data_IF_814292456963
#
_entry.id   IF_814292456963
#
_cell.length_a   1.000
_cell.length_b   1.000
_cell.length_c   1.000
_cell.angle_alpha   90.00
_cell.angle_beta   90.00
_cell.angle_gamma   90.00
#
_symmetry.space_group_name_H-M   'P 1'
#
loop_
_entity.id
_entity.type
_entity.pdbx_description
1 polymer ?
#
# COMPACT_ATOMS: atom_id res chain seq x y z
N UNK A 1 8.31 -18.04 20.37
CA UNK A 1 8.45 -18.24 21.46
C UNK A 1 7.82 -19.39 21.78
N UNK A 2 6.32 -20.44 20.83
CA UNK A 2 5.42 -20.91 21.41
C UNK A 2 5.99 -22.64 20.77
N UNK A 3 7.07 -22.95 20.81
CA UNK A 3 7.51 -24.10 20.43
C UNK A 3 8.33 -25.21 21.64
N UNK A 4 8.71 -24.99 22.67
CA UNK A 4 9.69 -25.37 23.38
C UNK A 4 9.05 -26.32 25.05
N UNK A 5 7.48 -26.29 24.53
CA UNK A 5 6.77 -27.01 25.48
C UNK A 5 6.53 -28.73 25.30
N UNK A 6 6.48 -29.05 24.03
CA UNK A 6 5.98 -30.06 23.46
C UNK A 6 7.38 -31.45 22.94
N UNK A 7 8.20 -30.48 23.17
CA UNK A 7 9.79 -31.86 23.50
C UNK A 7 9.72 -32.44 24.49
N UNK A 8 9.55 -33.64 25.13
CA UNK A 8 9.55 -34.53 25.85
C UNK A 8 10.81 -33.99 26.25
N UNK A 9 11.23 -33.58 28.07
CA UNK A 9 12.60 -33.76 28.13
C UNK A 9 13.21 -35.23 28.87
N UNK A 10 13.87 -35.72 27.58
CA UNK A 10 14.47 -36.77 27.53
C UNK A 10 15.70 -36.47 28.53
N UNK A 11 15.71 -37.39 29.58
CA UNK A 11 16.88 -36.93 30.60
C UNK A 11 18.23 -36.25 30.11
N UNK A 12 19.33 -36.42 31.00
CA UNK A 12 20.59 -35.96 30.87
C UNK A 12 21.23 -37.11 29.93
N UNK A 13 21.56 -37.15 28.52
CA UNK A 13 22.07 -37.95 27.98
C UNK A 13 23.64 -38.26 28.76
N UNK A 14 23.55 -39.91 28.92
CA UNK A 14 24.77 -41.15 28.98
C UNK A 14 25.88 -40.46 28.20
N UNK A 15 26.40 -39.31 27.83
CA UNK A 15 27.37 -39.17 26.99
C UNK A 15 28.56 -37.48 27.72
N UNK A 16 29.63 -37.99 27.94
CA UNK A 16 30.65 -36.78 28.05
C UNK A 16 30.72 -36.02 27.55
N UNK A 17 31.21 -35.67 25.97
CA UNK A 17 31.17 -34.98 25.00
C UNK A 17 30.62 -35.83 23.63
N UNK A 18 30.42 -34.79 22.55
CA UNK A 18 29.57 -34.86 21.39
C UNK A 18 31.06 -34.13 20.28
N UNK A 19 31.57 -34.58 19.64
CA UNK A 19 32.58 -34.37 18.62
C UNK A 19 32.04 -34.72 17.05
N UNK A 20 32.15 -33.39 16.35
CA UNK A 20 31.98 -33.75 14.61
C UNK A 20 30.72 -33.74 14.50
N UNK A 21 29.52 -32.50 15.26
CA UNK A 21 28.13 -31.58 15.01
C UNK A 21 28.63 -30.83 14.10
N UNK A 22 28.22 -31.31 12.44
CA UNK A 22 28.22 -30.17 11.62
C UNK A 22 27.16 -28.82 11.91
N UNK A 23 27.84 -27.87 11.24
CA UNK A 23 27.42 -26.21 11.91
C UNK A 23 25.76 -26.68 11.61
N UNK A 24 25.15 -26.39 12.57
CA UNK A 24 23.99 -26.40 12.17
C UNK A 24 23.35 -24.74 11.39
N UNK A 25 23.03 -24.89 10.49
CA UNK A 25 22.23 -23.51 9.64
C UNK A 25 20.88 -23.98 9.37
N UNK A 26 19.80 -23.10 10.41
CA UNK A 26 18.98 -22.80 10.95
C UNK A 26 18.59 -21.83 9.45
N UNK A 27 17.94 -22.05 8.24
CA UNK A 27 17.64 -21.10 7.14
C UNK A 27 15.49 -20.87 7.68
N UNK A 28 15.35 -19.75 8.08
CA UNK A 28 14.51 -19.19 8.73
C UNK A 28 13.86 -18.67 6.78
N UNK A 29 12.38 -19.52 6.65
CA UNK A 29 12.01 -18.71 5.50
C UNK A 29 10.87 -17.54 6.13
N UNK A 30 11.81 -16.57 5.76
CA UNK A 30 11.23 -14.78 5.76
C UNK A 30 9.77 -15.18 5.04
N UNK A 31 8.68 -15.49 5.19
CA UNK A 31 7.73 -15.13 5.16
C UNK A 31 7.32 -13.57 5.07
N UNK A 32 7.97 -12.71 4.26
CA UNK A 32 7.14 -11.31 4.37
C UNK A 32 6.27 -11.23 3.68
N UNK A 33 4.87 -11.02 4.32
CA UNK A 33 3.55 -10.75 3.70
C UNK A 33 3.87 -9.71 2.50
N UNK A 34 4.21 -9.54 1.13
CA UNK A 34 3.72 -8.93 0.21
C UNK A 34 3.14 -7.25 0.66
N UNK A 35 3.34 -6.15 1.00
CA UNK A 35 2.55 -4.72 0.57
C UNK A 35 2.94 -4.01 -0.24
N UNK A 36 1.92 -3.09 -0.38
CA UNK A 36 1.73 -2.58 -1.70
C UNK A 36 3.27 -1.91 -2.19
N UNK A 37 4.40 -1.55 -1.41
CA UNK A 37 5.39 -1.26 -2.20
C UNK A 37 6.32 -2.31 -2.22
N UNK A 38 6.20 -3.56 -2.14
CA UNK A 38 6.56 -5.09 -1.74
C UNK A 38 7.21 -5.17 -3.47
N UNK A 39 8.44 -5.14 -3.89
CA UNK A 39 9.17 -5.48 -5.36
C UNK A 39 10.30 -6.78 -5.05
N UNK A 40 10.48 -7.45 -6.64
CA UNK A 40 11.26 -8.46 -6.50
C UNK A 40 12.66 -7.85 -5.56
N UNK A 41 13.14 -6.88 -6.05
CA UNK A 41 14.62 -6.64 -5.09
C UNK A 41 14.14 -6.20 -3.51
N UNK A 42 13.16 -5.86 -3.02
CA UNK A 42 12.94 -6.00 -1.56
C UNK A 42 12.77 -7.01 -1.06
N UNK A 43 12.13 -8.37 -1.59
CA UNK A 43 11.39 -9.60 -0.96
C UNK A 43 13.10 -10.12 -1.49
N UNK A 44 13.73 -10.08 -2.09
CA UNK A 44 15.31 -11.14 -2.45
C UNK A 44 16.12 -10.16 -1.59
N UNK A 45 15.95 -8.65 -0.88
CA UNK A 45 17.12 -8.54 -0.14
C UNK A 45 18.40 -7.82 -1.16
N UNK A 46 17.85 -7.81 -2.40
CA UNK A 46 18.83 -7.41 -3.62
C UNK A 46 18.79 -5.78 -3.79
N UNK A 47 17.79 -5.18 -3.29
CA UNK A 47 17.88 -3.46 -3.04
C UNK A 47 18.63 -3.39 -2.50
N UNK A 48 19.03 -4.11 -1.33
CA UNK A 48 20.24 -3.69 0.21
C UNK A 48 21.45 -3.07 -0.72
N UNK A 49 22.23 -4.38 -1.04
CA UNK A 49 22.94 -4.47 -2.01
C UNK A 49 23.46 -3.42 -3.22
N UNK A 50 22.05 -3.33 -4.41
CA UNK A 50 21.86 -2.19 -4.97
C UNK A 50 22.37 -0.74 -4.58
N UNK A 51 21.53 -0.50 -3.72
CA UNK A 51 21.77 0.63 -2.44
C UNK A 51 23.13 1.13 -2.51
N UNK A 52 23.68 -0.26 -1.48
CA UNK A 52 25.12 0.78 -1.04
C UNK A 52 26.13 0.55 -2.19
N UNK A 53 25.73 -0.29 -3.54
CA UNK A 53 26.85 -0.57 -4.47
C UNK A 53 26.56 1.57 -5.24
N UNK A 54 25.23 2.05 -5.61
CA UNK A 54 24.73 3.34 -5.89
C UNK A 54 25.32 4.46 -4.98
N UNK A 55 25.53 4.10 -3.72
CA UNK A 55 25.45 5.01 -3.21
C UNK A 55 27.53 5.22 -2.69
N UNK A 56 27.76 4.13 -3.11
CA UNK A 56 29.47 4.05 -3.00
C UNK A 56 30.58 3.82 -4.20
N UNK A 57 29.55 3.46 -5.15
CA UNK A 57 30.28 3.19 -6.65
C UNK A 57 29.71 4.07 -7.86
N UNK A 58 28.52 4.83 -7.46
CA UNK A 58 27.72 5.76 -8.61
C UNK A 58 28.42 6.79 -8.78
N UNK A 59 28.36 7.72 -10.23
CA UNK A 59 28.51 8.58 -10.22
C UNK A 59 27.63 10.07 -9.91
N UNK A 60 28.25 10.87 -9.14
CA UNK A 60 27.12 12.18 -9.47
C UNK A 60 27.23 12.91 -10.12
N UNK A 61 25.96 14.15 -10.90
CA UNK A 61 25.87 14.95 -11.83
C UNK A 61 27.07 15.97 -10.54
N UNK A 62 27.88 16.85 -11.74
CA UNK A 62 28.47 18.25 -10.91
C UNK A 62 27.52 18.43 -10.38
N UNK A 63 27.87 18.94 -8.52
CA UNK A 63 27.48 20.19 -8.02
C UNK A 63 25.77 19.30 -7.12
N UNK A 64 26.05 18.13 -7.65
CA UNK A 64 25.28 17.40 -6.36
C UNK A 64 25.66 16.60 -5.27
N UNK A 65 24.96 16.90 -3.75
CA UNK A 65 24.97 16.51 -2.77
C UNK A 65 25.91 15.13 -2.50
N UNK A 66 26.08 14.64 -1.87
CA UNK A 66 26.84 12.85 -2.02
C UNK A 66 24.96 12.08 -1.80
N UNK A 67 25.18 11.01 -2.31
CA UNK A 67 24.19 10.34 -2.13
C UNK A 67 24.02 9.26 -1.21
N UNK A 68 23.73 9.33 0.06
CA UNK A 68 23.88 7.81 0.93
C UNK A 68 22.63 6.76 -0.25
N UNK A 69 23.04 5.97 0.73
CA UNK A 69 22.11 4.34 0.15
C UNK A 69 20.38 4.98 0.66
N UNK A 70 19.80 5.73 1.24
CA UNK A 70 18.63 5.91 1.17
C UNK A 70 17.98 6.53 0.58
N UNK A 71 19.16 7.34 -0.68
CA UNK A 71 18.52 8.25 -1.77
C UNK A 71 17.92 6.99 -2.75
N UNK A 72 18.85 5.81 -2.82
CA UNK A 72 18.37 4.83 -3.19
C UNK A 72 17.32 3.74 -3.46
N UNK A 73 16.34 4.15 -1.84
CA UNK A 73 15.17 3.97 -1.08
C UNK A 73 13.72 3.58 -1.77
N UNK A 74 13.02 2.84 -2.26
CA UNK A 74 11.79 3.70 -2.04
C UNK A 74 10.76 3.70 -1.08
N UNK A 75 11.51 2.86 -0.05
CA UNK A 75 10.99 3.02 1.74
C UNK A 75 11.60 4.53 2.20
N UNK A 76 12.10 5.13 1.62
CA UNK A 76 12.65 6.36 2.68
C UNK A 76 12.04 7.70 1.83
N UNK A 77 11.92 8.53 3.09
CA UNK A 77 11.54 9.98 2.56
C UNK A 77 12.67 10.90 1.45
N UNK A 78 14.03 10.48 1.86
CA UNK A 78 14.80 10.99 0.50
C UNK A 78 14.70 10.37 -0.85
N UNK A 79 14.57 9.08 -0.56
CA UNK A 79 14.53 8.46 -1.93
C UNK A 79 13.03 8.07 -2.23
N UNK A 80 12.10 8.12 -2.00
CA UNK A 80 10.43 8.44 -2.29
C UNK A 80 10.15 8.84 -3.62
N UNK A 81 9.69 8.98 -5.16
CA UNK A 81 9.56 9.58 -5.91
C UNK A 81 8.50 10.37 -5.22
N UNK A 82 8.82 11.70 -5.12
CA UNK A 82 7.24 13.19 -4.43
C UNK A 82 5.90 12.53 -5.18
N UNK A 83 6.00 11.99 -6.21
CA UNK A 83 4.71 12.20 -6.96
C UNK A 83 3.90 10.68 -6.61
N UNK A 84 4.23 9.37 -6.55
CA UNK A 84 4.06 7.95 -6.47
C UNK A 84 4.37 8.00 -4.85
N UNK A 85 4.98 8.31 -3.83
CA UNK A 85 5.67 8.16 -2.72
C UNK A 85 6.46 6.57 -2.49
N UNK A 86 7.00 6.11 -3.38
CA UNK A 86 8.03 5.17 -3.68
C UNK A 86 6.81 3.71 -3.80
N UNK A 87 5.54 4.29 -4.49
CA UNK A 87 4.79 3.48 -4.72
C UNK A 87 4.96 2.29 -6.30
N UNK A 88 5.85 3.14 -7.12
CA UNK A 88 5.86 3.07 -8.56
C UNK A 88 4.55 2.98 -9.32
N UNK A 89 3.62 3.97 -8.76
CA UNK A 89 2.39 4.15 -9.69
C UNK A 89 1.45 4.95 -9.13
N UNK A 90 0.75 6.00 -9.97
CA UNK A 90 -0.38 7.01 -9.42
C UNK A 90 -1.75 6.23 -9.56
N UNK A 91 -3.01 5.78 -8.39
CA UNK A 91 -3.83 5.62 -8.42
C UNK A 91 -4.68 7.28 -8.62
N UNK A 92 -5.58 7.15 -9.80
CA UNK A 92 -6.02 8.20 -10.07
C UNK A 92 -7.89 7.81 -10.05
N UNK A 93 -8.48 8.76 -9.17
CA UNK A 93 -10.11 8.55 -9.20
C UNK A 93 -10.46 9.03 -10.61
N UNK A 94 -11.66 8.22 -11.26
CA UNK A 94 -12.71 8.89 -12.72
C UNK A 94 -13.41 8.49 -12.15
N UNK A 95 -14.90 9.70 -12.79
CA UNK A 95 -16.40 9.72 -12.52
C UNK A 95 -16.73 8.21 -13.31
N UNK A 96 -16.29 7.88 -14.13
CA UNK A 96 -16.65 6.34 -14.84
C UNK A 96 -16.37 5.69 -13.74
N UNK A 97 -15.44 5.25 -13.22
CA UNK A 97 -15.15 4.04 -12.30
C UNK A 97 -16.02 4.11 -10.96
N UNK A 98 -16.04 5.98 -10.26
CA UNK A 98 -17.08 6.20 -9.31
C UNK A 98 -18.21 5.99 -9.63
N UNK A 99 -19.06 6.24 -10.87
CA UNK A 99 -20.06 6.34 -11.62
C UNK A 99 -20.45 5.63 -12.61
N UNK A 100 -20.20 3.81 -12.18
CA UNK A 100 -20.60 3.30 -13.49
C UNK A 100 -22.02 3.21 -14.25
N UNK A 101 -23.02 3.85 -14.28
CA UNK A 101 -24.28 3.47 -14.69
C UNK A 101 -24.47 5.38 -14.33
N UNK A 102 -24.87 6.23 -15.18
CA UNK A 102 -25.02 7.64 -15.27
C UNK A 102 -26.50 7.82 -15.71
N UNK A 103 -26.73 6.26 -15.76
CA UNK A 103 -28.52 6.85 -16.26
C UNK A 103 -29.43 6.83 -14.88
N UNK A 104 -28.93 5.89 -13.47
CA UNK A 104 -29.45 6.01 -12.61
C UNK A 104 -29.17 7.41 -11.79
N UNK A 105 -30.23 7.29 -11.07
CA UNK A 105 -30.77 8.87 -9.99
C UNK A 105 -29.29 8.61 -8.86
N UNK A 106 -28.87 9.35 -7.55
CA UNK A 106 -27.99 9.04 -6.46
C UNK A 106 -28.73 8.09 -5.50
N UNK A 107 -30.03 8.21 -5.66
CA UNK A 107 -31.52 7.59 -4.86
C UNK A 107 -31.54 6.23 -5.33
N UNK A 108 -31.29 5.90 -6.23
CA UNK A 108 -30.94 4.15 -7.28
C UNK A 108 -29.39 3.67 -7.05
N UNK A 109 -28.03 4.59 -6.71
CA UNK A 109 -27.41 3.56 -6.22
C UNK A 109 -26.57 4.17 -7.72
N UNK A 110 -26.53 5.77 -8.15
CA UNK A 110 -25.43 5.88 -9.28
C UNK A 110 -24.05 5.72 -8.50
N UNK A 111 -23.65 6.52 -8.00
CA UNK A 111 -22.34 6.57 -7.26
C UNK A 111 -22.03 5.08 -6.39
N UNK A 112 -21.51 4.45 -7.14
CA UNK A 112 -20.87 3.12 -6.66
C UNK A 112 -19.91 2.75 -5.63
N UNK A 113 -19.14 4.22 -5.51
CA UNK A 113 -18.24 4.01 -4.76
C UNK A 113 -18.33 4.59 -3.11
N UNK A 114 -19.87 4.72 -3.23
CA UNK A 114 -20.37 5.36 -1.79
C UNK A 114 -20.33 3.98 -1.12
N UNK A 115 -20.04 4.34 0.34
CA UNK A 115 -20.80 3.05 1.01
C UNK A 115 -21.64 2.67 1.39
N UNK A 116 -22.34 1.44 1.47
CA UNK A 116 -23.74 1.10 1.59
C UNK A 116 -24.37 1.16 2.54
N UNK A 117 -25.80 0.84 2.87
CA UNK A 117 -26.59 0.34 4.31
C UNK A 117 -27.23 2.11 4.51
N UNK A 118 -26.46 2.41 6.04
CA UNK A 118 -27.20 3.65 6.24
C UNK A 118 -26.39 4.80 6.02
N UNK A 119 -24.59 4.69 5.82
CA UNK A 119 -23.82 5.31 5.46
C UNK A 119 -24.21 6.23 4.19
N UNK A 120 -24.60 5.19 2.97
CA UNK A 120 -24.72 5.65 1.93
C UNK A 120 -26.42 6.68 1.90
N UNK A 121 -27.05 5.88 2.64
CA UNK A 121 -28.06 6.57 2.93
C UNK A 121 -28.26 8.07 3.97
N UNK A 122 -27.26 8.47 4.82
CA UNK A 122 -26.76 9.51 5.07
C UNK A 122 -26.18 10.66 4.54
N UNK A 123 -25.26 10.34 3.24
CA UNK A 123 -24.94 11.07 1.97
C UNK A 123 -26.06 11.45 1.45
N UNK A 124 -26.79 10.82 1.13
CA UNK A 124 -27.86 11.41 0.07
C UNK A 124 -29.02 11.88 1.14
N UNK A 125 -29.24 11.79 1.86
CA UNK A 125 -30.15 12.91 2.84
C UNK A 125 -29.26 14.12 3.29
N UNK A 126 -27.81 14.21 3.69
CA UNK A 126 -27.04 15.42 3.10
C UNK A 126 -27.54 15.99 1.87
N UNK A 127 -26.95 15.30 0.81
CA UNK A 127 -26.95 15.66 -0.30
C UNK A 127 -28.60 16.52 -0.71
N UNK A 128 -29.88 16.32 -0.24
CA UNK A 128 -31.16 16.26 -0.32
C UNK A 128 -30.96 17.71 0.46
N UNK A 129 -30.54 17.67 1.68
CA UNK A 129 -30.67 19.08 2.49
C UNK A 129 -29.95 20.21 1.97
N UNK A 130 -28.73 20.11 1.27
CA UNK A 130 -28.21 21.08 0.50
C UNK A 130 -29.01 21.61 -1.00
N UNK A 131 -30.14 20.71 -1.19
CA UNK A 131 -30.77 20.88 -2.70
C UNK A 131 -30.33 20.37 -3.85
N UNK A 132 -29.62 19.32 -3.68
CA UNK A 132 -29.57 18.58 -4.88
C UNK A 132 -30.36 17.39 -5.40
N UNK A 133 -30.65 17.55 -6.61
CA UNK A 133 -31.96 16.71 -6.79
C UNK A 133 -31.44 15.15 -6.78
N UNK A 134 -31.42 14.77 -5.82
CA UNK A 134 -31.12 13.10 -5.65
C UNK A 134 -31.63 12.54 -6.41
N UNK A 135 -33.14 12.57 -7.18
CA UNK A 135 -33.97 11.68 -7.78
C UNK A 135 -33.54 12.07 -9.46
N UNK A 136 -33.30 12.77 -9.97
CA UNK A 136 -32.45 12.62 -11.36
C UNK A 136 -31.34 12.32 -11.66
N UNK A 137 -31.76 11.44 -12.90
CA UNK A 137 -30.48 10.76 -13.48
C UNK A 137 -29.36 11.51 -13.33
N UNK A 138 -28.06 10.86 -12.85
CA UNK A 138 -26.80 11.52 -12.38
C UNK A 138 -26.60 11.83 -13.85
N UNK A 139 -26.68 12.14 -14.96
CA UNK A 139 -26.11 12.90 -16.27
C UNK A 139 -26.92 13.65 -16.71
N UNK A 140 -28.43 14.27 -15.92
CA UNK A 140 -28.64 15.23 -16.06
C UNK A 140 -28.69 16.36 -14.97
N UNK A 141 -27.66 16.09 -14.31
CA UNK A 141 -27.53 16.83 -12.90
C UNK A 141 -26.27 18.27 -13.60
N UNK A 142 -26.16 19.14 -12.87
CA UNK A 142 -25.01 20.33 -13.35
C UNK A 142 -23.83 19.98 -13.22
N UNK A 143 -23.36 19.74 -14.49
CA UNK A 143 -21.91 19.33 -14.01
C UNK A 143 -21.04 20.22 -12.81
N UNK A 144 -21.84 21.30 -12.56
CA UNK A 144 -20.87 21.56 -11.21
C UNK A 144 -21.17 21.07 -10.02
N UNK A 145 -22.77 20.59 -9.88
CA UNK A 145 -23.17 19.61 -8.82
C UNK A 145 -22.08 18.37 -9.09
N UNK A 146 -22.08 17.79 -9.98
CA UNK A 146 -21.52 16.50 -10.20
C UNK A 146 -20.13 16.90 -9.86
N UNK A 147 -19.57 17.41 -10.06
CA UNK A 147 -18.06 17.75 -9.80
C UNK A 147 -17.71 18.00 -7.95
N UNK A 148 -18.76 18.63 -7.49
CA UNK A 148 -18.67 18.84 -5.86
C UNK A 148 -19.04 17.98 -5.79
N UNK A 149 -19.88 17.15 -6.01
CA UNK A 149 -20.09 15.75 -5.11
C UNK A 149 -19.19 14.51 -5.20
N UNK A 150 -18.15 14.74 -6.61
CA UNK A 150 -16.95 13.56 -6.25
C UNK A 150 -15.74 13.83 -5.81
N UNK A 151 -15.42 15.22 -5.90
CA UNK A 151 -14.24 15.45 -5.75
C UNK A 151 -13.96 16.76 -5.03
N UNK A 152 -14.82 17.10 -3.86
CA UNK A 152 -14.86 18.51 -3.22
C UNK A 152 -13.99 18.05 -1.89
N UNK A 153 -13.25 19.17 -1.30
CA UNK A 153 -12.51 18.77 -0.23
C UNK A 153 -13.54 18.96 1.16
N UNK A 154 -14.26 19.53 0.88
CA UNK A 154 -15.40 19.99 1.75
C UNK A 154 -15.55 19.27 3.24
#
# INVERSE_FOLDING_TARGET
>A
PYARRLIHQVGAPAVGEITGLPPAVSLEQRRSAPGARSSVGTVTTLSNSLRMLFSRAGDYPPGAERLDSDSFSPNTAVGACPECHGLGRIHRTDEELLVPDPSLSIREGAIAAWPGAWQGKNLRDVLDALGHDVDRPWRELPAKDREWILFTDE
#
